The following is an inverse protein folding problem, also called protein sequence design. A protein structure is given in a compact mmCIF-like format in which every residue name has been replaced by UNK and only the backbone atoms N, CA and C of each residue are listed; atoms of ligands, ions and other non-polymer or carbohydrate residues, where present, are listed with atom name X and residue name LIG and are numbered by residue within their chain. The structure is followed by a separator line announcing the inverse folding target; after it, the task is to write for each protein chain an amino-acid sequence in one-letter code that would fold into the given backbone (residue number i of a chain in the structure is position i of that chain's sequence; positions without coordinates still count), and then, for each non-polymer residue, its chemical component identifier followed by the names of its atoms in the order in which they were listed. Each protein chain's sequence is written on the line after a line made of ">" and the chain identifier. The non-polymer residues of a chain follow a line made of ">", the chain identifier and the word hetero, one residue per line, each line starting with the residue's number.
data_IF_662233779529
#
_entry.id   IF_662233779529
#
_cell.length_a   1.000
_cell.length_b   1.000
_cell.length_c   1.000
_cell.angle_alpha   90.00
_cell.angle_beta   90.00
_cell.angle_gamma   90.00
#
_symmetry.space_group_name_H-M   'P 1'
#
loop_
_entity.id
_entity.type
_entity.pdbx_description
1 polymer ?
#
# COMPACT_ATOMS: atom_id res chain seq x y z
N UNK A 1 5.02 -20.27 7.49
CA UNK A 1 5.01 -19.33 6.76
C UNK A 1 3.81 -18.99 7.48
N UNK A 2 3.79 -17.40 7.60
CA UNK A 2 2.48 -16.61 8.04
C UNK A 2 1.17 -16.74 6.43
N UNK A 3 -0.01 -16.99 6.98
CA UNK A 3 -0.66 -16.88 6.41
C UNK A 3 -0.95 -15.11 5.65
N UNK A 4 -1.21 -15.57 4.34
CA UNK A 4 -1.61 -14.10 3.09
C UNK A 4 -2.74 -13.54 3.70
N UNK A 5 -3.00 -12.05 3.65
CA UNK A 5 -4.13 -11.36 3.68
C UNK A 5 -4.90 -12.20 2.67
N UNK A 6 -4.78 -12.12 1.99
CA UNK A 6 -6.03 -13.31 0.76
C UNK A 6 -6.39 -14.17 1.44
N UNK A 7 -5.87 -14.87 2.48
CA UNK A 7 -6.79 -16.31 3.14
C UNK A 7 -7.25 -15.85 4.06
N UNK A 8 -7.39 -14.55 4.62
CA UNK A 8 -8.08 -14.45 5.84
C UNK A 8 -9.48 -14.20 6.21
N UNK A 9 -10.45 -14.72 6.79
CA UNK A 9 -11.75 -14.96 6.98
C UNK A 9 -12.31 -13.42 8.08
N UNK A 10 -13.15 -13.36 7.41
CA UNK A 10 -14.16 -12.03 7.68
C UNK A 10 -13.59 -11.25 8.86
N UNK A 11 -13.54 -11.72 10.11
CA UNK A 11 -13.28 -10.93 11.38
C UNK A 11 -12.03 -11.02 11.72
N UNK A 12 -10.75 -11.65 11.24
CA UNK A 12 -9.20 -11.43 11.07
C UNK A 12 -9.43 -10.58 9.82
N UNK A 13 -10.11 -10.39 8.76
CA UNK A 13 -9.62 -8.97 8.11
C UNK A 13 -9.90 -7.80 8.48
N UNK A 14 -11.10 -7.64 9.39
CA UNK A 14 -11.49 -6.80 10.69
C UNK A 14 -10.31 -6.38 11.34
N UNK A 15 -9.94 -7.38 11.76
CA UNK A 15 -8.71 -7.07 12.50
C UNK A 15 -7.82 -7.03 12.10
N UNK A 16 -7.49 -6.87 11.15
CA UNK A 16 -6.05 -6.59 10.29
C UNK A 16 -6.27 -5.10 10.14
N UNK A 17 -7.21 -4.79 9.51
CA UNK A 17 -7.77 -3.53 8.66
C UNK A 17 -7.66 -2.51 9.89
N UNK A 18 -7.96 -3.11 11.02
CA UNK A 18 -8.15 -1.63 12.24
C UNK A 18 -6.65 -1.43 12.92
N UNK A 19 -6.06 -2.48 12.93
CA UNK A 19 -4.77 -2.51 13.74
C UNK A 19 -3.86 -1.73 12.66
N UNK A 20 -3.66 -1.75 10.89
CA UNK A 20 -3.19 -1.63 9.97
C UNK A 20 -3.41 0.08 9.83
N UNK A 21 -4.39 0.34 10.10
CA UNK A 21 -5.03 1.97 10.29
C UNK A 21 -4.58 2.63 11.46
N UNK A 22 -4.82 2.26 12.37
CA UNK A 22 -4.10 2.34 14.31
C UNK A 22 -2.68 2.42 13.74
N UNK A 23 -2.23 1.44 13.05
CA UNK A 23 -0.14 1.67 13.08
C UNK A 23 0.31 2.77 12.04
N UNK A 24 -0.70 3.36 10.82
CA UNK A 24 -0.50 4.36 9.96
C UNK A 24 -0.39 6.00 10.61
N UNK A 25 -1.69 5.47 11.78
CA UNK A 25 -2.38 7.26 12.17
C UNK A 25 -1.33 6.90 13.58
N UNK A 26 -0.67 6.43 13.96
CA UNK A 26 0.37 6.46 15.02
C UNK A 26 1.80 6.92 14.09
N UNK A 27 1.89 6.39 13.16
CA UNK A 27 3.46 6.21 12.26
C UNK A 27 3.10 7.80 11.95
N UNK A 28 2.79 8.73 12.15
CA UNK A 28 2.84 10.38 11.33
C UNK A 28 4.33 10.97 12.27
N UNK A 29 5.19 10.87 11.42
CA UNK A 29 6.15 11.49 11.90
C UNK A 29 6.77 12.99 11.06
N UNK A 30 7.58 13.96 11.63
CA UNK A 30 7.91 14.94 10.85
C UNK A 30 9.44 14.65 9.35
N UNK A 31 9.73 13.60 10.54
CA UNK A 31 11.22 13.03 9.80
C UNK A 31 11.12 11.78 9.41
N UNK A 32 10.48 11.39 8.22
CA UNK A 32 9.80 10.74 7.81
C UNK A 32 11.38 10.02 6.26
N UNK A 33 12.14 8.95 6.79
CA UNK A 33 12.64 8.41 6.28
C UNK A 33 12.53 7.60 4.41
N UNK A 34 13.25 7.28 3.60
CA UNK A 34 12.54 6.70 2.79
C UNK A 34 12.21 5.35 3.13
N UNK A 35 12.41 4.70 3.77
CA UNK A 35 11.87 3.38 3.91
C UNK A 35 10.49 3.78 4.61
N UNK A 36 10.45 4.58 5.65
CA UNK A 36 8.95 4.98 5.70
C UNK A 36 7.83 4.87 5.30
N UNK A 37 8.60 5.53 3.89
CA UNK A 37 7.30 6.01 2.59
C UNK A 37 6.68 4.86 1.59
N UNK A 38 7.94 3.56 1.85
CA UNK A 38 7.58 2.62 1.30
C UNK A 38 7.05 1.71 2.10
N UNK A 39 7.15 1.41 3.60
CA UNK A 39 6.53 0.93 4.72
C UNK A 39 5.03 1.52 4.64
N UNK A 40 5.20 2.69 4.88
CA UNK A 40 3.78 3.46 4.65
C UNK A 40 2.89 2.32 3.30
N UNK A 41 3.12 3.02 2.11
CA UNK A 41 2.97 2.49 1.16
C UNK A 41 2.39 0.85 0.86
N UNK A 42 3.04 0.23 1.45
CA UNK A 42 2.84 -1.03 1.80
C UNK A 42 1.24 -1.26 2.75
N UNK A 43 1.37 -0.44 3.27
CA UNK A 43 0.54 -0.84 4.42
C UNK A 43 -0.92 0.20 3.98
N UNK A 44 -0.71 0.71 3.37
CA UNK A 44 -2.21 1.83 2.46
C UNK A 44 -2.81 0.60 1.38
N UNK A 45 -1.60 0.15 1.18
CA UNK A 45 -2.09 -0.98 -0.18
C UNK A 45 -3.04 -2.13 0.46
N UNK A 46 -2.19 -2.53 1.89
CA UNK A 46 -3.48 -4.04 2.27
C UNK A 46 -4.41 -3.60 2.73
N UNK A 47 -5.01 -2.23 3.91
CA UNK A 47 -5.85 -1.29 3.80
C UNK A 47 -6.88 -1.57 2.89
N UNK A 48 -6.10 -0.89 1.69
CA UNK A 48 -7.20 -0.79 0.05
C UNK A 48 -7.58 -2.68 -0.02
N UNK A 49 -6.97 -3.58 0.03
CA UNK A 49 -7.00 -4.90 0.07
C UNK A 49 -8.30 -5.95 1.10
N UNK A 50 -7.95 -5.20 2.13
CA UNK A 50 -9.00 -5.36 2.99
C UNK A 50 -10.23 -5.16 3.48
N UNK A 51 -10.01 -3.31 2.80
CA UNK A 51 -11.43 -2.99 2.37
C UNK A 51 -12.64 -3.14 1.35
N UNK A 52 -11.73 -4.09 0.45
CA UNK A 52 -12.14 -4.50 -0.68
C UNK A 52 -12.98 -5.59 -0.08
N UNK A 53 -12.06 -6.26 0.41
CA UNK A 53 -12.51 -7.87 0.66
C UNK A 53 -13.92 -7.60 1.69
N UNK A 54 -13.55 -6.64 2.89
CA UNK A 54 -14.79 -6.49 3.99
C UNK A 54 -16.15 -5.70 3.25
N UNK A 55 -16.61 -5.29 1.63
CA UNK A 55 -17.36 -5.19 1.20
C UNK A 55 -17.67 -3.39 1.41
N UNK A 56 -16.43 -2.63 1.40
CA UNK A 56 -16.66 -1.18 1.93
C UNK A 56 -17.22 -0.37 0.91
N UNK A 57 -16.95 0.54 1.33
CA UNK A 57 -17.26 1.62 -0.01
C UNK A 57 -16.47 1.49 -1.31
N UNK A 58 -16.71 2.01 -2.14
CA UNK A 58 -15.62 1.96 -3.17
C UNK A 58 -14.69 2.58 -3.11
N UNK A 59 -15.71 4.43 -2.97
CA UNK A 59 -14.69 5.76 -2.51
C UNK A 59 -13.54 5.03 -1.29
N UNK A 60 -13.94 4.34 -0.30
CA UNK A 60 -13.30 4.30 0.58
C UNK A 60 -11.83 3.46 0.63
N UNK A 61 -11.89 2.81 -0.24
CA UNK A 61 -11.28 1.28 -1.13
C UNK A 61 -10.48 1.98 -1.79
N UNK A 62 -11.12 3.53 -2.57
CA UNK A 62 -10.04 4.11 -3.19
C UNK A 62 -9.30 4.36 -2.97
N UNK A 63 -9.53 5.81 -1.49
CA UNK A 63 -8.82 6.29 -0.81
C UNK A 63 -7.71 5.92 0.02
N UNK A 64 -7.47 4.43 -0.09
CA UNK A 64 -6.79 3.91 0.28
C UNK A 64 -5.47 4.10 -0.59
N UNK A 65 -5.97 3.81 -1.98
CA UNK A 65 -4.95 3.62 -2.98
C UNK A 65 -4.31 4.75 -3.49
N UNK A 66 -5.05 5.63 -3.31
CA UNK A 66 -4.58 7.12 -3.68
C UNK A 66 -3.53 7.97 -3.65
N UNK A 67 -3.52 7.78 -2.13
CA UNK A 67 -2.10 8.62 -1.76
C UNK A 67 -0.48 7.13 -2.01
N UNK A 68 -0.68 6.10 -2.96
CA UNK A 68 0.73 5.25 -2.71
C UNK A 68 1.42 5.70 -3.57
N UNK A 69 1.04 6.00 -4.95
CA UNK A 69 1.98 6.25 -5.41
C UNK A 69 3.04 7.86 -5.33
N UNK A 70 2.37 8.46 -4.40
CA UNK A 70 3.12 10.04 -4.08
C UNK A 70 4.61 9.24 -2.88
N UNK A 71 4.01 8.36 -2.02
CA UNK A 71 4.38 7.76 -1.01
C UNK A 71 5.72 6.66 -1.74
N UNK A 72 5.37 6.35 -2.60
CA UNK A 72 6.62 5.51 -3.43
C UNK A 72 7.26 6.22 -4.04
N UNK A 73 6.90 7.30 -4.82
CA UNK A 73 8.04 8.43 -4.85
C UNK A 73 8.81 8.90 -4.18
N UNK A 74 8.29 9.64 -3.29
CA UNK A 74 9.12 9.76 -1.99
C UNK A 74 9.89 9.17 -1.47
N UNK A 75 9.83 7.36 -1.27
CA UNK A 75 10.38 6.32 -1.05
C UNK A 75 12.02 5.94 -2.07
N UNK A 76 11.54 6.97 -3.54
CA UNK A 76 13.01 6.43 -3.98
C UNK A 76 12.50 6.14 -5.14
N UNK A 77 11.22 5.47 -5.52
CA UNK A 77 10.77 4.72 -6.96
C UNK A 77 10.58 5.68 -7.91
N UNK A 78 11.39 5.72 -9.15
CA UNK A 78 10.77 6.23 -10.11
C UNK A 78 9.55 5.77 -11.01
N UNK A 79 8.67 6.20 -10.65
CA UNK A 79 6.95 5.29 -11.28
C UNK A 79 6.64 6.12 -13.37
N UNK A 80 7.51 7.24 -13.28
CA UNK A 80 6.99 7.55 -15.03
C UNK A 80 7.27 6.43 -15.74
N UNK A 81 6.56 6.95 -16.78
CA UNK A 81 6.56 5.77 -17.97
C UNK A 81 7.90 6.14 -18.50
N UNK A 82 8.55 6.51 -18.04
CA UNK A 82 10.27 7.11 -19.23
C UNK A 82 10.95 5.72 -18.60
N UNK A 83 11.18 5.42 -17.27
CA UNK A 83 11.35 4.67 -16.15
C UNK A 83 10.94 3.08 -16.98
N UNK A 84 8.95 3.25 -16.93
CA UNK A 84 8.63 1.86 -17.35
C UNK A 84 9.01 1.24 -19.10
N UNK A 85 9.07 2.09 -19.58
CA UNK A 85 10.26 2.11 -21.32
C UNK A 85 11.32 2.10 -20.75
N UNK A 86 12.22 2.30 -20.27
CA UNK A 86 13.42 1.70 -20.26
C UNK A 86 13.44 0.21 -19.91
N UNK A 87 12.95 -0.30 -18.76
CA UNK A 87 12.89 -1.46 -18.05
C UNK A 87 11.81 -2.38 -19.14
N UNK A 88 11.30 -2.68 -19.86
CA UNK A 88 10.50 -2.94 -21.12
C UNK A 88 11.82 -3.34 -21.88
N UNK A 89 12.58 -2.38 -22.53
CA UNK A 89 13.54 -2.14 -23.21
C UNK A 89 15.14 -3.25 -23.42
N UNK A 90 15.14 -3.22 -21.76
CA UNK A 90 16.04 -4.16 -21.42
C UNK A 90 15.72 -5.33 -21.59
N UNK A 91 14.38 -6.51 -21.31
CA UNK A 91 13.76 -7.40 -21.22
C UNK A 91 13.50 -7.86 -23.21
N UNK A 92 13.59 -7.38 -23.71
CA UNK A 92 13.43 -7.32 -25.54
C UNK A 92 14.77 -6.84 -26.46
N UNK A 93 15.75 -7.20 -25.68
CA UNK A 93 16.87 -7.60 -26.08
C UNK A 93 17.36 -9.07 -25.62
#
# INVERSE_FOLDING_TARGET
>A
MSKPISALSDPECLQAYELIKQLIDLSVNEEYTQLDYIQTARLKYHLGELSYKLNDEWENTILHYKGIPHLLEKGGFDLSLHKWIELVSLRTK
#
